data_IF_906293644085
#
_entry.id   IF_906293644085
#
_cell.length_a   1.000
_cell.length_b   1.000
_cell.length_c   1.000
_cell.angle_alpha   90.00
_cell.angle_beta   90.00
_cell.angle_gamma   90.00
#
_symmetry.space_group_name_H-M   'P 1'
#
loop_
_entity.id
_entity.type
_entity.pdbx_description
1 polymer ?
#
# COMPACT_ATOMS: atom_id res chain seq x y z
N UNK A 1 19.94 15.43 -12.74
CA UNK A 1 19.08 15.19 -11.51
C UNK A 1 18.64 14.12 -10.99
N UNK A 2 18.98 13.50 -9.81
CA UNK A 2 18.36 12.26 -9.17
C UNK A 2 17.63 12.49 -8.33
N UNK A 3 16.33 11.65 -8.88
CA UNK A 3 14.76 11.75 -7.93
C UNK A 3 14.64 10.88 -7.17
N UNK A 4 13.95 10.91 -6.04
CA UNK A 4 13.71 10.01 -5.22
C UNK A 4 14.94 8.85 -4.46
N UNK A 5 15.96 9.54 -4.67
CA UNK A 5 16.74 8.71 -3.94
C UNK A 5 17.09 8.26 -2.59
N UNK A 6 17.59 7.07 -2.30
CA UNK A 6 17.87 6.15 -0.87
C UNK A 6 19.37 5.90 -1.38
N UNK A 7 19.90 6.18 -0.36
CA UNK A 7 21.14 5.34 0.21
C UNK A 7 21.41 5.18 1.29
N UNK A 8 21.61 3.56 1.19
CA UNK A 8 21.55 2.72 2.59
C UNK A 8 22.80 2.52 3.21
N UNK A 9 23.00 2.96 4.91
CA UNK A 9 24.19 2.58 5.38
C UNK A 9 24.99 1.74 4.69
N UNK A 10 24.92 0.77 4.19
CA UNK A 10 25.96 -0.33 3.79
C UNK A 10 26.45 0.33 2.23
N UNK A 11 25.73 0.24 1.29
CA UNK A 11 26.09 1.37 0.20
C UNK A 11 26.81 2.66 0.39
N UNK A 12 26.68 3.55 1.76
CA UNK A 12 27.49 4.40 1.61
C UNK A 12 28.50 4.16 2.39
N UNK A 13 28.78 3.37 3.47
CA UNK A 13 30.19 2.79 3.82
C UNK A 13 31.11 2.44 2.47
N UNK A 14 30.46 1.63 1.44
CA UNK A 14 31.43 1.36 0.19
C UNK A 14 31.58 2.46 -0.01
N UNK A 15 30.62 3.27 -0.33
CA UNK A 15 31.13 4.49 -1.32
C UNK A 15 31.81 5.25 -0.93
N UNK A 16 32.01 5.34 0.25
CA UNK A 16 33.30 6.10 1.05
C UNK A 16 34.46 5.67 0.70
N UNK A 17 34.70 4.28 0.88
CA UNK A 17 35.91 3.20 0.03
C UNK A 17 36.66 4.16 -1.27
N UNK A 18 35.44 4.77 -2.08
CA UNK A 18 35.66 4.85 -3.15
C UNK A 18 36.21 6.39 -3.16
N UNK A 19 36.01 7.11 -2.12
CA UNK A 19 36.88 8.94 -1.77
C UNK A 19 36.52 9.65 -2.54
N UNK A 20 37.31 10.14 -3.42
CA UNK A 20 37.84 11.29 -4.67
C UNK A 20 36.84 11.00 -5.39
N UNK A 21 36.83 9.75 -6.23
CA UNK A 21 36.40 9.09 -7.50
C UNK A 21 34.60 9.81 -6.75
N UNK A 22 34.27 9.09 -5.75
CA UNK A 22 32.59 8.95 -5.89
C UNK A 22 32.31 11.24 -5.42
N UNK A 23 33.35 11.52 -4.81
CA UNK A 23 33.48 12.97 -4.74
C UNK A 23 33.43 14.06 -6.26
N UNK A 24 34.06 13.46 -7.16
CA UNK A 24 33.81 13.85 -8.39
C UNK A 24 32.91 13.70 -8.98
N UNK A 25 32.36 11.96 -9.23
CA UNK A 25 31.02 11.50 -9.29
C UNK A 25 29.68 12.74 -9.37
N UNK A 26 29.68 12.91 -7.51
CA UNK A 26 28.59 14.21 -7.36
C UNK A 26 28.74 15.77 -7.71
N UNK A 27 29.71 15.96 -7.96
CA UNK A 27 30.05 17.24 -8.64
C UNK A 27 29.01 17.59 -10.05
N UNK A 28 29.03 16.46 -10.15
CA UNK A 28 28.60 16.42 -11.76
C UNK A 28 26.83 16.61 -11.68
N UNK A 29 26.28 16.22 -10.63
CA UNK A 29 25.30 16.00 -10.50
C UNK A 29 24.46 17.44 -9.93
N UNK A 30 23.32 17.90 -10.59
CA UNK A 30 23.00 19.15 -10.55
C UNK A 30 21.68 19.23 -9.44
N UNK A 31 21.17 18.31 -8.80
CA UNK A 31 20.22 18.27 -7.68
C UNK A 31 20.15 16.65 -7.19
N UNK A 32 20.12 16.04 -6.30
CA UNK A 32 19.59 15.08 -5.67
C UNK A 32 18.16 15.32 -4.88
N UNK A 33 16.88 14.72 -5.23
CA UNK A 33 15.90 14.81 -4.07
C UNK A 33 15.96 13.18 -3.20
N UNK A 34 16.06 13.58 -2.20
CA UNK A 34 16.41 12.71 -1.15
C UNK A 34 15.14 12.14 -0.63
N UNK A 35 14.84 10.88 -0.39
CA UNK A 35 13.75 10.61 0.30
C UNK A 35 13.90 10.75 2.59
N UNK A 36 14.53 10.77 2.48
CA UNK A 36 14.40 11.17 3.83
C UNK A 36 15.37 11.93 4.27
N UNK A 37 15.72 12.69 5.67
CA UNK A 37 16.93 13.33 5.88
C UNK A 37 18.51 12.27 5.83
N UNK A 38 18.32 11.09 6.42
CA UNK A 38 19.25 10.42 6.55
C UNK A 38 19.84 9.99 4.99
N UNK A 39 19.27 9.78 4.40
CA UNK A 39 19.57 9.33 3.21
C UNK A 39 20.58 10.58 2.22
N UNK A 40 19.86 11.94 2.24
CA UNK A 40 20.72 13.25 2.27
C UNK A 40 21.64 13.10 2.78
N UNK A 41 22.09 12.89 4.19
CA UNK A 41 23.15 13.01 5.02
C UNK A 41 24.15 12.21 4.24
N UNK A 42 24.06 11.06 4.32
CA UNK A 42 24.93 9.98 3.64
C UNK A 42 25.58 10.40 2.05
N UNK A 43 24.33 11.05 1.09
CA UNK A 43 24.90 11.90 0.09
C UNK A 43 26.02 13.35 0.28
N UNK A 44 25.57 13.72 1.51
CA UNK A 44 26.98 15.21 1.76
C UNK A 44 28.14 14.55 2.28
N UNK A 45 27.97 13.04 3.27
CA UNK A 45 29.01 12.49 3.81
C UNK A 45 30.07 12.19 2.74
N UNK A 46 29.22 11.94 1.48
CA UNK A 46 30.18 11.58 0.42
C UNK A 46 30.65 12.38 -0.86
N UNK A 47 30.75 13.91 -0.40
CA UNK A 47 30.75 15.05 -1.21
C UNK A 47 29.90 15.51 -1.79
N UNK A 48 28.86 15.31 -1.51
CA UNK A 48 27.29 16.30 -2.31
C UNK A 48 27.16 17.94 -1.87
N UNK A 49 27.29 18.59 -2.69
CA UNK A 49 26.82 19.88 -1.61
C UNK A 49 26.25 20.14 -1.40
N UNK A 50 25.41 20.79 -0.29
CA UNK A 50 23.86 21.15 0.53
C UNK A 50 23.74 21.68 -0.34
N UNK A 51 23.70 22.76 -1.46
CA UNK A 51 23.31 23.64 -2.18
C UNK A 51 22.44 22.12 -3.73
N UNK A 52 22.88 21.40 -3.58
CA UNK A 52 22.41 20.27 -4.67
C UNK A 52 21.53 19.29 -3.77
N UNK A 53 21.19 19.21 -2.49
CA UNK A 53 20.51 18.17 -1.72
C UNK A 53 18.88 18.64 -1.76
N UNK A 54 18.09 18.29 -2.07
CA UNK A 54 16.65 18.67 -1.35
C UNK A 54 16.06 17.30 -0.86
N UNK A 55 15.35 17.27 0.22
CA UNK A 55 14.76 16.25 1.02
C UNK A 55 13.38 16.09 0.48
N UNK A 56 12.59 15.65 -0.55
CA UNK A 56 11.25 15.85 -1.13
C UNK A 56 10.48 14.81 -0.37
N UNK A 57 11.01 13.92 0.86
CA UNK A 57 10.11 12.99 0.90
C UNK A 57 10.12 11.77 -0.12
N UNK A 58 9.63 10.60 0.40
CA UNK A 58 9.28 9.48 -0.58
C UNK A 58 7.90 10.00 -1.40
N UNK A 59 8.27 9.61 -3.11
CA UNK A 59 7.13 9.67 -4.07
C UNK A 59 5.99 9.00 -3.59
N UNK A 60 6.56 7.63 -2.73
CA UNK A 60 5.34 6.95 -2.33
C UNK A 60 4.31 7.26 -1.16
N UNK A 61 4.72 8.31 -1.18
CA UNK A 61 3.60 9.54 -0.32
C UNK A 61 3.03 10.20 -0.33
N UNK A 62 2.91 10.77 -1.98
CA UNK A 62 2.68 12.00 -2.54
C UNK A 62 1.76 11.54 -3.35
N UNK A 63 0.38 10.46 -2.98
CA UNK A 63 -0.65 9.85 -3.54
C UNK A 63 -1.57 11.14 -2.78
N UNK A 64 -1.47 12.50 -3.29
CA UNK A 64 -2.43 13.91 -3.54
C UNK A 64 -3.81 12.59 -3.44
N UNK A 65 -4.75 12.71 -2.54
CA UNK A 65 -6.14 12.38 -3.03
C UNK A 65 -6.86 13.78 -3.66
N UNK A 66 -6.97 14.16 -5.25
CA UNK A 66 -7.24 15.20 -5.51
C UNK A 66 -8.61 15.13 -5.21
N UNK A 67 -9.43 16.21 -5.13
CA UNK A 67 -10.94 16.74 -5.02
C UNK A 67 -11.79 15.81 -5.78
N UNK A 68 -11.14 15.68 -6.61
CA UNK A 68 -12.41 14.39 -8.09
C UNK A 68 -12.15 13.32 -7.87
N UNK A 69 -11.06 12.68 -7.48
CA UNK A 69 -10.75 11.65 -6.71
C UNK A 69 -11.73 11.06 -5.33
N UNK A 70 -11.66 12.39 -3.83
CA UNK A 70 -12.47 12.33 -3.49
C UNK A 70 -13.82 12.40 -3.12
N UNK A 71 -14.42 13.15 -4.32
CA UNK A 71 -15.72 13.47 -4.60
C UNK A 71 -16.44 11.84 -5.33
N UNK A 72 -15.63 11.21 -6.38
CA UNK A 72 -16.18 9.83 -6.49
C UNK A 72 -16.13 8.87 -5.47
N UNK A 73 -14.94 9.13 -4.51
CA UNK A 73 -14.98 7.72 -3.37
C UNK A 73 -16.33 8.44 -2.52
N UNK A 74 -16.67 9.50 -2.45
CA UNK A 74 -18.47 10.20 -1.51
C UNK A 74 -19.21 9.67 -2.12
N UNK A 75 -19.16 9.62 -3.75
CA UNK A 75 -20.47 9.02 -4.48
C UNK A 75 -20.32 7.53 -5.02
N UNK A 76 -19.12 6.96 -4.41
CA UNK A 76 -19.48 5.44 -4.57
C UNK A 76 -19.36 4.81 -3.05
N UNK A 77 -19.00 5.69 -2.46
CA UNK A 77 -19.43 5.67 -0.51
C UNK A 77 -21.22 5.52 -0.66
N UNK A 78 -21.52 6.17 -1.11
CA UNK A 78 -23.18 6.69 -1.48
C UNK A 78 -24.34 5.32 -2.04
N UNK A 79 -23.55 4.76 -3.05
CA UNK A 79 -24.24 3.95 -3.85
C UNK A 79 -23.72 3.09 -3.16
N UNK A 80 -22.79 2.21 -2.39
CA UNK A 80 -22.17 0.50 -2.03
C UNK A 80 -23.28 0.61 -1.04
N UNK A 81 -22.98 1.59 -0.06
CA UNK A 81 -22.95 1.14 1.30
C UNK A 81 -23.43 2.85 2.51
N UNK A 82 -24.42 2.82 2.02
CA UNK A 82 -24.86 5.21 2.24
C UNK A 82 -25.30 4.92 3.43
N UNK A 83 -25.27 3.79 4.45
CA UNK A 83 -25.20 3.17 6.13
C UNK A 83 -25.02 2.23 6.44
N UNK A 84 -23.78 1.32 6.08
CA UNK A 84 -23.45 0.35 5.72
C UNK A 84 -22.07 -0.12 6.16
N UNK A 85 -21.59 -0.26 7.74
CA UNK A 85 -20.07 -0.19 7.59
C UNK A 85 -19.65 -1.46 6.82
N UNK A 86 -18.63 -0.68 6.55
CA UNK A 86 -17.08 -1.24 5.51
C UNK A 86 -15.90 -1.35 5.90
N UNK A 87 -14.71 -2.01 5.45
CA UNK A 87 -13.69 -2.40 5.98
C UNK A 87 -13.22 -2.81 5.04
N UNK A 88 -11.51 -2.34 4.69
CA UNK A 88 -10.93 -2.70 3.42
C UNK A 88 -9.67 -3.89 4.16
N UNK A 89 -9.87 -5.18 3.13
CA UNK A 89 -8.51 -5.36 3.27
C UNK A 89 -7.55 -5.44 2.21
N UNK A 90 -6.67 -4.61 2.02
CA UNK A 90 -5.34 -3.84 0.97
C UNK A 90 -4.10 -4.76 1.01
N UNK A 91 -3.52 -4.86 -0.16
CA UNK A 91 -2.60 -5.57 -0.21
C UNK A 91 -1.91 -6.88 0.25
N UNK A 92 -2.61 -7.53 0.17
CA UNK A 92 -3.29 -8.91 0.54
C UNK A 92 -2.30 -9.86 0.17
N UNK A 93 -1.85 -11.22 0.79
CA UNK A 93 -0.85 -12.35 0.05
C UNK A 93 -1.23 -13.49 0.55
N UNK A 94 -0.59 -14.16 -0.18
CA UNK A 94 -0.81 -15.54 -0.31
C UNK A 94 -1.05 -16.04 1.47
N UNK A 95 -2.12 -17.05 1.89
CA UNK A 95 -2.53 -16.84 3.32
C UNK A 95 -3.11 -15.95 4.19
N UNK A 96 -3.01 -14.73 3.67
CA UNK A 96 -3.65 -14.13 4.49
C UNK A 96 -5.39 -13.84 3.74
N UNK A 97 -5.49 -13.80 2.58
CA UNK A 97 -6.59 -13.82 2.47
C UNK A 97 -7.78 -14.67 3.01
N UNK A 98 -7.18 -16.14 3.13
CA UNK A 98 -7.77 -16.89 4.07
C UNK A 98 -8.37 -16.55 5.32
N UNK A 99 -7.59 -16.19 6.09
CA UNK A 99 -7.32 -14.97 7.78
C UNK A 99 -8.66 -14.57 7.48
N UNK A 100 -8.41 -13.22 6.71
CA UNK A 100 -9.63 -12.33 6.39
C UNK A 100 -10.71 -12.70 5.85
N UNK A 101 -10.93 -13.85 5.21
CA UNK A 101 -12.20 -14.35 5.14
C UNK A 101 -12.98 -14.90 6.08
N UNK A 102 -12.16 -15.38 6.94
CA UNK A 102 -12.68 -16.20 8.01
C UNK A 102 -13.11 -15.21 9.23
N UNK A 103 -12.37 -14.22 9.69
CA UNK A 103 -12.06 -13.29 10.23
C UNK A 103 -13.44 -12.24 10.03
N UNK A 104 -13.71 -12.07 8.72
CA UNK A 104 -15.11 -11.14 8.24
C UNK A 104 -16.31 -11.91 8.26
N UNK A 105 -16.51 -13.30 8.06
CA UNK A 105 -17.28 -14.57 8.43
C UNK A 105 -17.67 -14.41 10.18
N UNK A 106 -17.14 -14.41 11.16
CA UNK A 106 -16.66 -14.54 12.25
C UNK A 106 -17.27 -12.82 12.72
N UNK A 107 -17.19 -11.81 12.09
CA UNK A 107 -17.51 -10.33 12.23
C UNK A 107 -19.34 -10.33 11.49
N UNK A 108 -19.40 -10.89 10.63
CA UNK A 108 -20.87 -11.02 10.31
C UNK A 108 -22.02 -11.69 10.99
N UNK A 109 -21.49 -12.27 12.34
CA UNK A 109 -21.88 -12.57 13.41
C UNK A 109 -22.98 -11.46 14.08
N UNK A 110 -22.25 -11.00 13.94
CA UNK A 110 -21.83 -9.35 15.12
C UNK A 110 -22.16 -8.30 14.30
N UNK A 111 -21.94 -7.98 12.77
CA UNK A 111 -22.24 -7.55 12.00
C UNK A 111 -23.10 -7.89 10.74
N UNK A 112 -23.99 -8.01 10.63
CA UNK A 112 -25.30 -8.66 9.52
C UNK A 112 -24.71 -7.52 8.54
N UNK A 113 -25.02 -6.58 8.64
CA UNK A 113 -24.50 -5.84 6.85
C UNK A 113 -23.52 -5.61 6.59
N UNK A 114 -22.07 -5.77 7.59
CA UNK A 114 -20.61 -5.39 7.02
C UNK A 114 -20.20 -6.01 5.94
N UNK A 115 -19.68 -4.86 5.32
CA UNK A 115 -19.12 -5.27 3.76
C UNK A 115 -17.50 -5.17 3.85
N UNK A 116 -17.01 -6.19 3.27
CA UNK A 116 -15.60 -6.19 2.93
C UNK A 116 -14.92 -5.73 1.34
N UNK A 117 -14.29 -5.51 1.29
CA UNK A 117 -13.81 -4.85 0.81
C UNK A 117 -12.18 -5.49 0.29
N UNK A 118 -12.14 -6.67 -0.59
CA UNK A 118 -10.63 -7.32 -0.25
C UNK A 118 -9.86 -6.87 -1.74
N UNK A 119 -9.01 -6.34 -1.38
CA UNK A 119 -7.86 -5.85 -2.62
C UNK A 119 -6.41 -7.00 -2.78
N UNK A 120 -5.97 -7.88 -3.62
CA UNK A 120 -5.02 -8.54 -3.13
C UNK A 120 -3.71 -7.90 -3.99
N UNK A 121 -2.89 -8.17 -3.21
CA UNK A 121 -1.70 -7.46 -4.19
C UNK A 121 -1.04 -7.61 -5.67
N UNK A 122 -1.56 -8.63 -5.94
CA UNK A 122 -0.82 -9.09 -7.37
C UNK A 122 -2.10 -9.80 -8.31
N UNK A 123 -2.03 -9.18 -9.43
CA UNK A 123 -3.56 -9.97 -10.23
C UNK A 123 -3.67 -10.93 -10.34
N UNK A 124 -2.54 -12.28 -10.22
CA UNK A 124 -2.83 -13.40 -10.54
C UNK A 124 -2.89 -13.71 -9.27
N UNK A 125 -3.56 -13.52 -8.19
CA UNK A 125 -4.36 -13.77 -6.72
C UNK A 125 -5.85 -13.24 -7.17
N UNK A 126 -6.38 -12.88 -7.81
CA UNK A 126 -7.83 -12.11 -8.05
C UNK A 126 -8.54 -13.12 -8.10
N UNK A 127 -8.37 -14.22 -9.25
CA UNK A 127 -8.68 -15.54 -9.38
C UNK A 127 -8.99 -16.29 -7.79
N UNK A 128 -7.71 -16.20 -7.70
CA UNK A 128 -7.88 -17.07 -6.23
C UNK A 128 -8.74 -16.33 -4.86
N UNK A 129 -8.53 -15.59 -5.06
CA UNK A 129 -9.63 -14.69 -3.75
C UNK A 129 -11.18 -14.85 -4.08
N UNK A 130 -11.50 -14.75 -4.88
CA UNK A 130 -12.84 -15.20 -5.94
C UNK A 130 -13.41 -16.93 -5.42
N UNK A 131 -12.36 -17.64 -5.74
CA UNK A 131 -12.31 -18.87 -5.34
C UNK A 131 -12.93 -19.21 -3.76
N UNK A 132 -11.76 -18.60 -3.02
CA UNK A 132 -12.03 -18.36 -1.53
C UNK A 132 -13.21 -17.85 -0.90
N UNK A 133 -13.55 -16.48 -1.51
CA UNK A 133 -15.05 -16.06 -1.14
C UNK A 133 -16.21 -17.30 -1.14
N UNK A 134 -16.10 -17.52 -2.69
CA UNK A 134 -17.68 -18.63 -3.45
C UNK A 134 -16.88 -19.70 -2.24
N UNK A 135 -15.73 -20.58 -1.98
CA UNK A 135 -15.29 -21.48 -0.96
C UNK A 135 -15.79 -21.12 0.40
N UNK A 136 -15.97 -19.90 1.35
CA UNK A 136 -16.28 -20.06 1.63
C UNK A 136 -17.62 -18.95 2.56
N UNK A 137 -18.73 -19.87 1.56
CA UNK A 137 -20.11 -19.83 1.58
C UNK A 137 -20.51 -17.90 1.23
N UNK A 138 -19.56 -17.24 1.16
CA UNK A 138 -19.65 -15.49 1.01
C UNK A 138 -20.20 -15.57 -0.39
N UNK A 139 -21.44 -14.29 -0.38
CA UNK A 139 -21.47 -13.49 -1.45
C UNK A 139 -20.84 -12.31 -1.75
N UNK A 140 -20.22 -12.65 -3.13
CA UNK A 140 -19.46 -11.56 -3.58
C UNK A 140 -19.49 -10.51 -5.19
N UNK A 141 -18.83 -9.43 -4.87
CA UNK A 141 -19.14 -9.47 -6.43
C UNK A 141 -17.84 -8.92 -6.81
N UNK A 142 -17.34 -8.32 -7.97
CA UNK A 142 -16.09 -7.92 -8.65
C UNK A 142 -16.18 -6.62 -8.52
N UNK A 143 -14.72 -6.11 -8.38
CA UNK A 143 -15.07 -4.55 -9.10
C UNK A 143 -14.86 -4.17 -10.25
N UNK A 144 -14.66 -5.08 -11.90
CA UNK A 144 -14.34 -4.97 -12.72
C UNK A 144 -15.83 -5.53 -13.46
N UNK A 145 -16.63 -5.72 -12.85
CA UNK A 145 -17.84 -6.15 -12.86
C UNK A 145 -18.54 -4.32 -13.24
N UNK A 146 -18.27 -3.66 -12.59
CA UNK A 146 -19.14 -2.70 -12.46
C UNK A 146 -20.67 -2.58 -11.78
N UNK A 147 -21.04 -4.00 -11.17
CA UNK A 147 -22.02 -4.07 -10.37
C UNK A 147 -22.15 -3.18 -8.75
N UNK A 148 -22.93 -2.57 -8.67
CA UNK A 148 -23.50 -2.15 -7.66
C UNK A 148 -23.20 -3.60 -6.14
N UNK A 149 -22.87 -3.20 -4.94
CA UNK A 149 -22.73 -4.14 -4.19
C UNK A 149 -24.44 -4.28 -3.37
N UNK A 150 -24.97 -5.05 -3.09
CA UNK A 150 -26.66 -4.99 -3.07
C UNK A 150 -26.26 -5.42 -1.43
N UNK A 151 -27.47 -5.21 -1.16
CA UNK A 151 -27.52 -5.86 0.66
C UNK A 151 -27.01 -7.11 0.74
N UNK A 152 -26.89 -8.09 0.16
CA UNK A 152 -26.59 -9.37 0.26
C UNK A 152 -25.23 -9.40 -0.09
N UNK A 153 -24.66 -8.52 -0.74
CA UNK A 153 -23.28 -8.84 -0.72
C UNK A 153 -21.85 -8.40 0.18
N UNK A 154 -21.71 -9.63 0.33
CA UNK A 154 -21.08 -9.74 2.15
C UNK A 154 -19.29 -9.27 1.45
N UNK A 155 -19.06 -9.78 0.19
CA UNK A 155 -17.28 -9.32 -0.65
C UNK A 155 -17.49 -8.96 -1.66
N UNK A 156 -16.64 -7.62 -1.41
CA UNK A 156 -16.05 -6.99 -2.92
C UNK A 156 -15.15 -7.35 -3.24
N UNK A 157 -14.88 -7.83 -4.53
CA UNK A 157 -12.68 -8.51 -4.93
C UNK A 157 -12.85 -6.92 -5.09
N UNK A 158 -11.57 -6.39 -5.28
CA UNK A 158 -11.00 -5.52 -5.63
C UNK A 158 -9.88 -5.47 -6.72
N UNK A 159 -10.21 -6.54 -7.86
CA UNK A 159 -9.90 -7.28 -8.81
C UNK A 159 -9.49 -5.82 -10.30
N UNK A 160 -9.16 -4.70 -9.73
CA UNK A 160 -8.65 -3.77 -10.53
C UNK A 160 -7.43 -3.13 -10.32
N UNK A 161 -6.62 -2.51 -11.20
CA UNK A 161 -5.01 -1.92 -10.85
C UNK A 161 -6.13 -0.39 -10.54
N UNK A 162 -4.79 0.73 -10.16
CA UNK A 162 -5.12 1.65 -9.78
C UNK A 162 -6.16 2.14 -8.67
N UNK A 163 -7.40 1.84 -8.47
CA UNK A 163 -8.34 2.33 -8.04
C UNK A 163 -8.51 1.81 -6.63
N UNK A 164 -7.01 1.57 -6.10
CA UNK A 164 -7.07 1.56 -4.64
C UNK A 164 -7.30 2.33 -3.29
N UNK A 165 -6.54 4.11 -3.90
CA UNK A 165 -7.49 5.08 -3.28
C UNK A 165 -8.77 5.72 -3.23
N UNK A 166 -9.12 4.82 -4.43
CA UNK A 166 -10.79 5.14 -4.42
C UNK A 166 -11.03 4.14 -3.53
N UNK A 167 -11.00 2.99 -3.49
CA UNK A 167 -11.82 2.08 -2.40
C UNK A 167 -10.99 1.89 -1.07
N UNK A 168 -10.38 2.75 -1.07
CA UNK A 168 -9.88 2.95 0.18
C UNK A 168 -10.76 4.72 0.80
N UNK A 169 -11.34 5.16 -0.01
CA UNK A 169 -12.51 6.30 0.31
C UNK A 169 -13.87 5.66 0.85
N UNK A 170 -13.94 4.49 0.31
CA UNK A 170 -15.49 3.48 1.08
C UNK A 170 -15.53 3.29 2.19
N UNK A 171 -13.75 3.00 2.70
CA UNK A 171 -14.15 2.27 3.83
C UNK A 171 -14.22 2.87 5.18
N UNK A 172 -14.34 2.62 6.31
CA UNK A 172 -14.68 2.72 7.39
C UNK A 172 -13.35 2.76 8.46
N UNK A 173 -12.82 1.13 7.63
CA UNK A 173 -11.47 0.79 8.62
C UNK A 173 -10.79 -0.23 7.68
N UNK A 174 -9.42 0.04 7.83
CA UNK A 174 -8.31 -0.20 7.05
C UNK A 174 -7.77 -1.65 7.27
N UNK A 175 -7.19 -2.63 7.01
CA UNK A 175 -6.31 -3.69 7.48
C UNK A 175 -5.22 -3.23 5.76
N UNK A 176 -3.61 -3.66 6.30
CA UNK A 176 -2.66 -3.79 5.12
C UNK A 176 -2.42 -4.98 5.08
N UNK A 177 -2.40 -5.70 4.63
CA UNK A 177 -1.55 -7.29 4.15
C UNK A 177 0.50 -7.01 3.92
N UNK A 178 0.82 -7.86 4.33
CA UNK A 178 2.14 -8.52 4.22
C UNK A 178 2.31 -8.59 5.86
N UNK A 179 1.96 -8.68 7.03
CA UNK A 179 1.66 -8.97 8.31
C UNK A 179 1.50 -9.78 8.90
N UNK A 180 0.45 -11.04 8.32
CA UNK A 180 -0.71 -11.72 8.90
C UNK A 180 0.35 -13.12 8.87
N UNK A 181 1.06 -13.36 8.21
CA UNK A 181 2.02 -14.62 7.44
C UNK A 181 3.40 -14.01 7.34
N UNK A 182 4.28 -14.85 7.97
CA UNK A 182 5.71 -14.92 7.86
C UNK A 182 6.62 -15.15 6.17
N UNK A 183 6.16 -14.32 5.19
CA UNK A 183 7.09 -14.95 4.20
C UNK A 183 8.53 -15.46 4.34
N UNK A 184 8.53 -16.41 4.39
CA UNK A 184 9.67 -17.16 5.01
C UNK A 184 11.01 -16.71 4.83
N UNK A 185 11.41 -16.17 6.20
CA UNK A 185 12.44 -15.57 7.04
C UNK A 185 12.68 -14.37 6.54
N UNK A 186 12.29 -13.22 6.94
CA UNK A 186 13.19 -12.41 8.15
C UNK A 186 12.62 -11.45 9.17
N UNK A 187 12.80 -12.26 10.39
CA UNK A 187 12.98 -11.56 11.96
C UNK A 187 11.96 -10.32 12.05
N UNK A 188 10.89 -10.34 13.09
CA UNK A 188 10.05 -9.58 13.48
C UNK A 188 10.65 -8.56 13.93
N UNK A 189 11.86 -8.18 14.47
CA UNK A 189 12.45 -6.89 14.76
C UNK A 189 12.52 -5.81 13.87
N UNK A 190 11.91 -6.16 12.58
CA UNK A 190 11.74 -4.53 11.39
C UNK A 190 10.33 -3.86 11.77
N UNK A 191 9.62 -4.31 12.57
CA UNK A 191 8.49 -3.84 12.27
C UNK A 191 8.30 -2.92 14.03
N UNK A 192 9.30 -3.54 14.80
CA UNK A 192 9.61 -2.79 15.76
C UNK A 192 10.54 -1.37 15.54
N UNK A 193 10.75 -1.49 14.89
CA UNK A 193 12.45 -0.19 14.54
C UNK A 193 11.90 0.94 13.84
N UNK A 194 10.28 1.04 13.78
CA UNK A 194 9.59 1.92 12.67
C UNK A 194 8.41 2.67 14.08
N UNK A 195 7.87 2.13 15.18
CA UNK A 195 7.26 2.71 16.14
C UNK A 195 7.63 3.85 16.56
#
# INVERSE_FOLDING_TARGET
MIANARLSERSAKGYKKLGKFMQRLLQHITLIAAQNQEDGERFISLGLKRSQLSVTGSLKFDISVTPELAARAITLRRQWAPRRPVWIATSTHEGEESIILEAHRKLLTRFPNLLLILVPRHPERFSVAREMAQKAGLSFTLRSSGEIPSSSTQVVIGDTMGELMLLYGIADLAFVGGSLVERGGHNPLEAAAHA
#
